data_IF_120637903393
#
_entry.id   IF_120637903393
#
_cell.length_a   1.000
_cell.length_b   1.000
_cell.length_c   1.000
_cell.angle_alpha   90.00
_cell.angle_beta   90.00
_cell.angle_gamma   90.00
#
_symmetry.space_group_name_H-M   'P 1'
#
loop_
_entity.id
_entity.type
_entity.pdbx_description
1 polymer ?
#
# COMPACT_ATOMS: atom_id res chain seq x y z
N UNK A 1 24.80 22.89 -4.62
CA UNK A 1 24.61 21.55 -4.86
C UNK A 1 24.73 20.93 -4.40
N UNK A 2 25.06 20.85 -2.74
CA UNK A 2 25.34 19.73 -2.00
C UNK A 2 23.81 19.96 -0.69
N UNK A 3 23.06 20.53 -1.12
CA UNK A 3 22.03 20.68 0.16
C UNK A 3 20.90 19.73 0.07
N UNK A 4 20.13 18.98 -1.00
CA UNK A 4 19.48 17.73 -1.18
C UNK A 4 19.47 16.57 -0.56
N UNK A 5 20.79 16.36 -1.04
CA UNK A 5 21.49 14.73 -0.51
C UNK A 5 21.12 14.94 1.41
N UNK A 6 22.12 15.74 2.01
CA UNK A 6 22.33 16.14 2.85
C UNK A 6 21.02 16.37 3.91
N UNK A 7 19.82 16.95 3.41
CA UNK A 7 18.95 17.08 3.79
C UNK A 7 17.87 15.70 4.16
N UNK A 8 18.15 15.35 2.80
CA UNK A 8 16.80 13.57 2.50
C UNK A 8 18.27 12.82 4.11
N UNK A 9 18.89 12.68 3.81
CA UNK A 9 20.04 11.75 5.07
C UNK A 9 19.49 11.89 5.63
N UNK A 10 19.72 13.59 6.73
CA UNK A 10 19.00 13.54 7.95
C UNK A 10 17.52 13.83 8.18
N UNK A 11 16.83 14.18 7.07
CA UNK A 11 15.17 13.50 7.40
C UNK A 11 14.85 12.22 7.73
N UNK A 12 15.68 11.23 6.40
CA UNK A 12 15.55 9.73 6.81
C UNK A 12 15.98 9.23 8.19
N UNK A 13 17.23 9.75 8.89
CA UNK A 13 17.55 10.03 9.96
C UNK A 13 16.45 9.78 10.98
N UNK A 14 15.93 11.18 11.29
CA UNK A 14 14.91 11.96 12.35
C UNK A 14 13.54 10.63 11.91
N UNK A 15 12.95 10.43 10.49
CA UNK A 15 11.74 9.52 10.58
C UNK A 15 12.29 7.93 10.71
N UNK A 16 13.22 7.32 10.65
CA UNK A 16 13.78 5.91 11.06
C UNK A 16 13.46 6.27 12.86
N UNK A 17 14.18 7.22 13.36
CA UNK A 17 14.31 7.28 15.09
C UNK A 17 13.25 7.73 15.50
N UNK A 18 12.31 7.93 14.71
CA UNK A 18 10.64 8.30 15.34
C UNK A 18 9.56 6.74 15.10
N UNK A 19 10.27 5.84 14.67
CA UNK A 19 9.38 4.31 14.27
C UNK A 19 9.56 3.63 15.47
N UNK A 20 8.55 3.46 16.17
CA UNK A 20 8.89 2.13 17.12
C UNK A 20 9.17 1.04 16.60
N UNK A 21 10.24 0.89 16.95
CA UNK A 21 10.31 -1.47 16.11
C UNK A 21 9.58 -2.36 16.84
N UNK A 22 9.02 -1.94 18.07
CA UNK A 22 7.64 -3.06 18.36
C UNK A 22 6.67 -2.93 17.47
N UNK A 23 6.34 -1.28 17.00
CA UNK A 23 5.47 -1.09 16.20
C UNK A 23 5.26 -1.50 14.63
N UNK A 24 6.53 -2.38 14.23
CA UNK A 24 6.82 -2.27 13.24
C UNK A 24 6.79 -4.00 12.83
N UNK A 25 6.94 -4.87 13.87
CA UNK A 25 7.03 -5.90 14.54
C UNK A 25 5.28 -6.59 15.19
N UNK A 26 4.41 -5.80 15.23
CA UNK A 26 3.21 -5.65 15.83
C UNK A 26 2.75 -5.71 14.10
N UNK A 27 2.87 -4.96 13.53
CA UNK A 27 2.37 -5.06 12.21
C UNK A 27 2.88 -6.59 11.43
N UNK A 28 3.23 -7.01 11.18
CA UNK A 28 4.25 -8.05 10.84
C UNK A 28 3.43 -9.25 11.19
N UNK A 29 3.46 -9.33 12.60
CA UNK A 29 2.55 -10.27 13.01
C UNK A 29 1.16 -10.18 13.02
N UNK A 30 0.57 -9.03 12.73
CA UNK A 30 -0.86 -9.17 12.14
C UNK A 30 -1.27 -9.54 10.63
N UNK A 31 -0.43 -8.83 10.04
CA UNK A 31 -0.01 -9.89 8.30
C UNK A 31 0.07 -11.03 8.89
N UNK A 32 1.23 -11.62 9.37
CA UNK A 32 0.80 -12.70 9.40
C UNK A 32 -0.47 -13.67 9.61
N UNK A 33 -0.83 -13.36 10.84
CA UNK A 33 -2.08 -13.56 11.14
C UNK A 33 -3.20 -13.73 10.01
N UNK A 34 -3.04 -12.47 9.61
CA UNK A 34 -4.35 -12.40 8.25
C UNK A 34 -3.86 -13.29 6.89
N UNK A 35 -2.65 -13.85 7.13
CA UNK A 35 -2.23 -14.51 6.06
C UNK A 35 -2.46 -16.19 6.45
N UNK A 36 -2.49 -16.88 7.44
CA UNK A 36 -2.78 -17.49 8.22
C UNK A 36 -4.00 -18.12 7.77
N UNK A 37 -5.07 -17.13 7.92
CA UNK A 37 -6.68 -17.61 8.15
C UNK A 37 -7.47 -17.29 6.60
N UNK A 38 -6.02 -17.47 5.38
CA UNK A 38 -6.63 -16.96 3.71
C UNK A 38 -7.08 -15.94 4.27
N UNK A 39 -6.29 -14.78 4.45
CA UNK A 39 -7.36 -13.69 4.60
C UNK A 39 -6.54 -12.60 3.52
N UNK A 40 -6.91 -11.68 3.04
CA UNK A 40 -6.45 -10.72 1.45
C UNK A 40 -6.06 -9.05 2.57
N UNK A 41 -4.92 -8.92 1.69
CA UNK A 41 -4.78 -7.63 1.80
C UNK A 41 -4.82 -6.80 0.75
N UNK A 42 -5.31 -5.28 1.08
CA UNK A 42 -5.37 -4.27 -0.16
C UNK A 42 -4.83 -3.31 0.28
N UNK A 43 -3.52 -3.21 -0.80
CA UNK A 43 -2.71 -1.44 -0.30
C UNK A 43 -2.80 -1.12 -1.56
N UNK A 44 -3.39 0.65 -1.06
CA UNK A 44 -4.08 1.88 -1.46
C UNK A 44 -2.81 2.84 -2.24
N UNK A 45 -2.50 3.38 -2.53
CA UNK A 45 -1.85 4.53 -3.13
C UNK A 45 -2.39 5.44 -4.42
N UNK A 46 -1.90 6.90 -4.06
CA UNK A 46 -2.26 7.55 -5.26
C UNK A 46 -1.30 8.46 -5.84
N UNK A 47 -1.26 8.78 -6.62
CA UNK A 47 0.13 9.19 -7.61
C UNK A 47 1.28 8.15 -7.64
N UNK A 48 2.17 9.12 -7.28
CA UNK A 48 3.33 8.13 -7.04
C UNK A 48 3.30 7.13 -5.57
N UNK A 49 2.71 7.10 -4.59
CA UNK A 49 2.26 6.00 -4.09
C UNK A 49 1.66 5.19 -4.55
N UNK A 50 0.61 4.91 -5.59
CA UNK A 50 0.16 4.00 -6.46
C UNK A 50 1.11 2.99 -6.76
N UNK A 51 2.66 3.49 -7.15
CA UNK A 51 3.49 2.61 -8.04
C UNK A 51 4.24 1.64 -6.67
N UNK A 52 3.90 2.51 -5.75
CA UNK A 52 4.72 1.69 -4.19
C UNK A 52 3.58 0.64 -3.62
N UNK A 53 2.60 0.91 -4.13
CA UNK A 53 0.98 -0.24 -3.72
C UNK A 53 1.25 -1.10 -4.76
N UNK A 54 1.25 -0.89 -6.48
CA UNK A 54 1.67 -1.93 -6.97
C UNK A 54 3.20 -2.54 -6.78
N UNK A 55 3.87 -2.26 -6.29
CA UNK A 55 5.24 -2.71 -6.18
C UNK A 55 5.16 -3.50 -4.71
N UNK A 56 4.28 -2.97 -3.89
CA UNK A 56 4.48 -3.65 -1.97
C UNK A 56 3.10 -5.20 -2.36
N UNK A 57 2.63 -5.11 -3.39
CA UNK A 57 1.30 -6.06 -3.66
C UNK A 57 2.30 -7.08 -4.42
N UNK A 58 3.40 -6.72 -5.33
CA UNK A 58 4.14 -8.05 -6.12
C UNK A 58 4.72 -8.85 -5.36
N UNK A 59 5.41 -7.90 -3.94
CA UNK A 59 6.59 -8.55 -3.54
C UNK A 59 5.51 -9.29 -1.84
N UNK A 60 4.59 -8.85 -1.96
CA UNK A 60 3.35 -9.89 -0.55
C UNK A 60 3.29 -10.99 -1.52
N UNK A 61 2.60 -10.34 -2.73
CA UNK A 61 2.04 -12.57 -3.51
C UNK A 61 3.81 -13.17 -3.83
N UNK A 62 4.73 -12.43 -4.13
CA UNK A 62 6.02 -13.40 -4.83
C UNK A 62 6.90 -13.83 -3.21
N UNK A 63 6.99 -13.31 -2.99
CA UNK A 63 7.89 -13.71 -1.73
C UNK A 63 7.18 -13.77 -0.59
N UNK A 64 6.11 -13.34 0.05
CA UNK A 64 5.18 -13.45 1.38
C UNK A 64 4.15 -14.56 1.30
N UNK A 65 3.68 -15.23 0.34
CA UNK A 65 2.42 -16.03 -0.16
C UNK A 65 0.99 -15.47 0.12
N UNK A 66 1.20 -14.27 -0.12
CA UNK A 66 0.06 -13.51 0.56
C UNK A 66 -0.87 -13.15 -0.72
N UNK A 67 -2.07 -13.27 -0.05
CA UNK A 67 -3.55 -12.99 -1.15
C UNK A 67 -3.43 -11.24 -1.09
N UNK A 68 -2.96 -10.94 -1.86
CA UNK A 68 -3.00 -8.97 -1.97
C UNK A 68 -2.90 -8.71 -3.44
N UNK A 69 -3.77 -7.16 -3.45
CA UNK A 69 -4.49 -6.61 -4.46
C UNK A 69 -3.95 -5.05 -4.12
N UNK A 70 -3.74 -4.08 -5.09
CA UNK A 70 -4.09 -2.59 -5.10
C UNK A 70 -4.90 -2.42 -6.72
N UNK A 71 -6.17 -1.79 -6.35
CA UNK A 71 -7.41 -0.59 -7.10
C UNK A 71 -6.72 0.10 -7.92
N UNK A 72 -5.20 0.24 -8.00
CA UNK A 72 -4.63 0.88 -8.97
C UNK A 72 -3.99 0.27 -10.23
N UNK A 73 -4.15 -1.29 -9.84
CA UNK A 73 -3.58 -2.15 -11.03
C UNK A 73 -4.27 -1.83 -12.50
N UNK A 74 -5.45 -1.77 -11.85
CA UNK A 74 -6.63 -1.79 -13.02
C UNK A 74 -6.99 -0.23 -13.67
N UNK A 75 -6.20 0.43 -14.20
CA UNK A 75 -6.23 2.10 -14.95
C UNK A 75 -7.56 2.13 -15.38
N UNK A 76 -8.39 1.49 -15.63
CA UNK A 76 -9.73 1.43 -16.74
C UNK A 76 -10.63 1.48 -15.70
N UNK A 77 -10.73 0.52 -14.92
CA UNK A 77 -11.25 0.33 -13.61
C UNK A 77 -11.56 2.11 -12.80
N UNK A 78 -10.61 2.32 -12.29
CA UNK A 78 -9.69 3.17 -11.38
C UNK A 78 -10.62 4.45 -12.13
N UNK A 79 -10.14 4.49 -13.46
CA UNK A 79 -10.69 6.19 -13.87
C UNK A 79 -12.04 6.21 -14.57
N UNK A 80 -12.97 4.36 -14.12
CA UNK A 80 -14.20 4.24 -14.93
C UNK A 80 -15.00 5.19 -13.31
N UNK A 81 -14.20 4.41 -12.26
CA UNK A 81 -14.86 5.07 -10.61
C UNK A 81 -14.46 6.47 -10.49
N UNK A 82 -13.45 7.31 -10.77
CA UNK A 82 -13.16 8.20 -10.52
C UNK A 82 -14.41 9.42 -11.30
N UNK A 83 -14.62 9.02 -12.77
CA UNK A 83 -15.68 9.53 -13.67
C UNK A 83 -16.95 9.45 -12.93
N UNK A 84 -17.87 8.24 -12.62
CA UNK A 84 -18.71 7.84 -11.85
C UNK A 84 -19.25 8.34 -10.47
N UNK A 85 -18.43 8.04 -9.71
CA UNK A 85 -18.49 7.99 -7.95
C UNK A 85 -17.59 8.95 -7.83
N UNK A 86 -16.66 9.69 -8.28
CA UNK A 86 -16.12 10.68 -7.84
C UNK A 86 -14.57 10.22 -7.09
N UNK A 87 -13.00 11.17 -6.90
CA UNK A 87 -12.17 10.88 -6.67
C UNK A 87 -12.25 9.85 -5.14
N UNK A 88 -13.46 10.72 -4.46
CA UNK A 88 -13.91 10.91 -2.45
C UNK A 88 -14.13 9.49 -2.28
N UNK A 89 -14.36 8.78 -3.40
CA UNK A 89 -15.39 7.16 -3.44
C UNK A 89 -14.82 6.22 -4.06
N UNK A 90 -13.91 6.40 -4.81
CA UNK A 90 -13.36 5.08 -5.90
C UNK A 90 -12.66 4.29 -5.08
N UNK A 91 -12.07 4.34 -4.05
CA UNK A 91 -11.31 2.86 -3.49
C UNK A 91 -12.27 2.25 -2.75
N UNK A 92 -13.02 3.12 -2.03
CA UNK A 92 -14.59 2.51 -1.30
C UNK A 92 -15.54 1.89 -2.13
N UNK A 93 -15.27 1.95 -3.02
CA UNK A 93 -16.60 1.29 -4.06
C UNK A 93 -16.20 0.19 -4.87
N UNK A 94 -14.80 0.64 -5.05
CA UNK A 94 -13.84 -0.45 -5.41
C UNK A 94 -13.87 -1.96 -4.66
N UNK A 95 -13.70 -1.25 -3.25
CA UNK A 95 -13.72 -2.44 -2.26
C UNK A 95 -15.24 -3.48 -1.91
N UNK A 96 -16.16 -2.33 -2.01
CA UNK A 96 -17.12 -3.01 -1.69
C UNK A 96 -17.66 -4.03 -2.65
N UNK A 97 -17.11 -3.91 -4.02
CA UNK A 97 -17.55 -4.82 -5.31
C UNK A 97 -16.76 -6.06 -5.27
N UNK A 98 -15.47 -5.76 -4.49
CA UNK A 98 -14.55 -6.79 -4.52
C UNK A 98 -15.53 -8.04 -4.07
N UNK A 99 -15.13 -9.37 -5.23
CA UNK A 99 -15.46 -10.57 -4.83
C UNK A 99 -14.46 -11.25 -4.87
N UNK A 100 -13.43 -10.77 -4.92
CA UNK A 100 -11.62 -11.71 -5.36
C UNK A 100 -11.49 -12.73 -4.69
#
# INVERSE_FOLDING_TARGET
>A
MSEFSGSFIKETHAVLDAIDPLSVERVAEELGRVRERDGRLFIIGVGGSAGHASHAVNDFRKICGFEAYTPTDNVSELTARINDDGWDSCYEEWLKGSRL
#
